data_IF_894082356587
#
_entry.id   IF_894082356587
#
_cell.length_a   1.000
_cell.length_b   1.000
_cell.length_c   1.000
_cell.angle_alpha   90.00
_cell.angle_beta   90.00
_cell.angle_gamma   90.00
#
_symmetry.space_group_name_H-M   'P 1'
#
loop_
_entity.id
_entity.type
_entity.pdbx_description
1 polymer ?
#
# COMPACT_ATOMS: atom_id res chain seq x y z
N UNK A 1 -55.79 9.14 -17.32
CA UNK A 1 -54.85 8.29 -18.44
C UNK A 1 -54.40 9.53 -19.37
N UNK A 2 -52.59 9.88 -19.56
CA UNK A 2 -52.02 8.85 -19.37
C UNK A 2 -50.21 9.20 -18.90
N UNK A 3 -49.85 8.35 -18.42
CA UNK A 3 -48.47 8.01 -17.69
C UNK A 3 -47.18 8.14 -18.83
N UNK A 4 -46.89 9.64 -18.84
CA UNK A 4 -45.70 9.66 -20.01
C UNK A 4 -44.14 9.60 -18.87
N UNK A 5 -43.43 8.46 -19.02
CA UNK A 5 -42.22 8.31 -18.25
C UNK A 5 -41.24 8.79 -19.22
N UNK A 6 -41.22 10.02 -18.48
CA UNK A 6 -39.78 10.59 -18.49
C UNK A 6 -37.93 10.00 -18.44
N UNK A 7 -37.80 8.71 -19.01
CA UNK A 7 -36.58 8.14 -19.25
C UNK A 7 -35.75 9.15 -19.27
N UNK A 8 -35.10 9.43 -18.37
CA UNK A 8 -33.60 10.36 -18.11
C UNK A 8 -32.77 9.03 -18.54
N UNK A 9 -32.22 9.16 -19.69
CA UNK A 9 -30.78 7.90 -20.19
C UNK A 9 -29.73 8.74 -19.38
N UNK A 10 -29.65 7.98 -18.49
CA UNK A 10 -28.43 8.31 -17.65
C UNK A 10 -27.26 7.37 -18.46
N UNK A 11 -26.22 8.40 -18.98
CA UNK A 11 -25.04 8.06 -20.09
C UNK A 11 -23.62 7.94 -18.65
N UNK A 12 -23.74 6.66 -18.06
CA UNK A 12 -22.49 6.18 -17.50
C UNK A 12 -20.89 5.89 -18.27
N UNK A 13 -20.55 6.97 -17.92
CA UNK A 13 -19.00 7.15 -18.21
C UNK A 13 -18.50 6.14 -18.03
N UNK A 14 -18.06 4.92 -18.20
CA UNK A 14 -17.12 4.10 -18.12
C UNK A 14 -15.64 4.25 -17.97
N UNK A 15 -14.56 5.15 -17.04
CA UNK A 15 -13.80 5.20 -16.57
C UNK A 15 -12.82 4.27 -16.50
N UNK A 16 -12.29 3.73 -17.23
CA UNK A 16 -10.90 2.57 -17.50
C UNK A 16 -9.97 2.89 -15.89
N UNK A 17 -9.90 1.94 -15.11
CA UNK A 17 -9.25 2.02 -14.14
C UNK A 17 -7.94 2.10 -14.88
N UNK A 18 -6.70 3.14 -14.81
CA UNK A 18 -5.40 2.90 -15.22
C UNK A 18 -4.76 2.04 -13.92
N UNK A 19 -3.69 0.87 -14.40
CA UNK A 19 -3.21 -0.30 -13.78
C UNK A 19 -2.35 0.87 -13.02
N UNK A 20 -2.75 0.82 -11.04
CA UNK A 20 -1.68 1.45 -10.25
C UNK A 20 0.04 1.23 -11.09
N UNK A 21 0.58 2.03 -11.13
CA UNK A 21 2.13 2.00 -11.16
C UNK A 21 2.57 0.62 -10.28
N UNK A 22 3.56 -0.35 -10.41
CA UNK A 22 3.77 -1.31 -9.59
C UNK A 22 4.57 -1.38 -8.36
N UNK A 23 3.85 -0.23 -7.74
CA UNK A 23 4.78 0.04 -6.17
C UNK A 23 5.16 -1.37 -5.60
N UNK A 24 6.21 -1.60 -5.15
CA UNK A 24 6.67 -2.57 -4.28
C UNK A 24 5.82 -2.59 -3.07
N UNK A 25 5.44 -3.28 -2.77
CA UNK A 25 4.57 -3.49 -1.46
C UNK A 25 4.90 -4.51 -0.86
N UNK A 26 5.51 -4.14 0.32
CA UNK A 26 6.23 -5.25 1.61
C UNK A 26 5.07 -5.01 2.91
N UNK A 27 5.04 -6.50 3.36
CA UNK A 27 4.59 -7.01 5.16
C UNK A 27 5.56 -7.01 5.23
N UNK A 28 5.53 -6.09 6.66
CA UNK A 28 6.38 -5.48 7.54
C UNK A 28 6.20 -6.16 8.95
N UNK A 29 7.39 -6.20 9.99
CA UNK A 29 6.88 -5.84 11.38
C UNK A 29 7.50 -4.77 12.74
N UNK A 30 7.08 -4.27 13.27
CA UNK A 30 7.32 -2.75 13.40
C UNK A 30 6.95 -2.78 14.94
N UNK A 31 8.12 -2.27 15.98
CA UNK A 31 7.98 -1.88 17.17
C UNK A 31 7.86 -0.87 17.79
N UNK A 32 7.53 -0.05 18.48
CA UNK A 32 7.99 0.99 19.11
C UNK A 32 7.84 0.93 20.77
N UNK A 33 9.41 1.24 21.16
CA UNK A 33 9.52 0.92 22.77
C UNK A 33 9.08 2.47 23.48
N UNK A 34 8.18 1.94 24.61
CA UNK A 34 8.19 2.80 25.36
C UNK A 34 6.99 4.21 25.48
N UNK A 35 5.73 3.70 25.37
CA UNK A 35 5.09 2.67 25.79
C UNK A 35 5.41 1.32 24.82
N UNK A 36 5.54 0.00 24.70
CA UNK A 36 5.80 -1.32 24.11
C UNK A 36 4.26 -1.03 22.79
N UNK A 37 4.49 -1.23 21.85
CA UNK A 37 3.44 -1.16 20.74
C UNK A 37 4.36 -2.51 19.43
N UNK A 38 3.12 -2.80 19.18
CA UNK A 38 3.75 -3.58 17.60
C UNK A 38 3.21 -3.40 16.41
N UNK A 39 3.41 -3.51 15.20
CA UNK A 39 2.53 -3.42 14.45
C UNK A 39 3.30 -4.15 13.10
N UNK A 40 1.69 -4.38 12.27
CA UNK A 40 2.37 -5.62 11.25
C UNK A 40 1.20 -5.04 10.20
N UNK A 41 2.27 -4.08 9.30
CA UNK A 41 1.37 -3.37 8.24
C UNK A 41 1.95 -3.80 6.86
N UNK A 42 1.46 -3.33 6.10
CA UNK A 42 2.19 -3.00 4.44
C UNK A 42 2.68 -1.69 4.03
N UNK A 43 3.47 -1.91 3.42
CA UNK A 43 4.14 -0.36 3.03
C UNK A 43 4.48 -0.40 1.30
N UNK A 44 4.05 0.62 0.59
CA UNK A 44 4.21 0.54 -0.78
C UNK A 44 5.66 1.66 -0.64
N UNK A 45 6.90 1.01 -1.40
CA UNK A 45 8.41 1.54 -1.74
C UNK A 45 8.55 1.04 -3.33
N UNK A 46 10.03 2.21 -3.66
CA UNK A 46 10.44 2.34 -4.51
C UNK A 46 10.54 0.60 -5.46
N UNK A 47 10.29 0.41 -6.56
CA UNK A 47 10.70 -0.68 -6.97
C UNK A 47 12.12 -1.44 -6.56
N UNK A 48 13.00 -0.51 -6.95
CA UNK A 48 14.65 -0.93 -6.86
C UNK A 48 14.59 -1.41 -4.83
N UNK A 49 13.46 -1.25 -4.32
CA UNK A 49 13.56 -1.60 -2.79
C UNK A 49 13.23 -3.01 -2.85
N UNK A 50 12.36 -3.73 -3.76
CA UNK A 50 11.44 -5.18 -4.07
C UNK A 50 12.70 -6.20 -4.64
N UNK A 51 14.06 -5.74 -4.70
CA UNK A 51 15.43 -6.50 -5.00
C UNK A 51 15.59 -7.86 -4.14
N UNK A 52 15.47 -7.57 -2.83
CA UNK A 52 15.58 -8.24 -2.12
C UNK A 52 14.49 -7.58 -0.73
N UNK A 53 14.84 -8.74 0.32
CA UNK A 53 13.99 -8.08 1.90
C UNK A 53 15.49 -7.26 2.45
N UNK A 54 16.23 -7.21 2.50
CA UNK A 54 17.30 -6.49 2.73
C UNK A 54 17.10 -5.00 1.80
N UNK A 55 17.13 -5.18 0.80
CA UNK A 55 16.93 -3.35 -0.12
C UNK A 55 15.58 -2.98 0.63
N UNK A 56 14.34 -4.07 0.93
CA UNK A 56 13.03 -3.27 1.51
C UNK A 56 13.37 -2.87 2.98
N UNK A 57 14.14 -3.79 3.60
CA UNK A 57 14.32 -3.31 5.48
C UNK A 57 15.36 -1.71 5.03
N UNK A 58 16.26 -1.71 4.18
CA UNK A 58 17.22 -0.43 3.92
C UNK A 58 16.18 1.25 3.57
N UNK A 59 15.22 0.71 2.86
CA UNK A 59 14.13 2.02 2.36
C UNK A 59 13.35 1.93 3.56
N UNK A 60 12.36 1.24 4.29
CA UNK A 60 11.68 1.06 5.09
C UNK A 60 12.02 1.49 6.01
N UNK A 61 13.29 1.03 6.97
CA UNK A 61 13.78 1.61 8.00
C UNK A 61 13.65 2.57 8.67
N UNK A 62 14.26 3.94 7.91
CA UNK A 62 14.48 5.39 7.69
C UNK A 62 12.93 5.56 8.34
N UNK A 63 12.48 4.88 7.23
CA UNK A 63 10.66 5.91 7.48
C UNK A 63 10.07 5.63 8.64
N UNK A 64 9.90 4.11 8.87
CA UNK A 64 9.72 3.92 10.15
C UNK A 64 10.08 4.68 11.29
N UNK A 65 11.46 4.96 11.44
CA UNK A 65 12.32 5.26 12.46
C UNK A 65 12.08 6.89 13.38
N UNK A 66 11.79 7.86 11.80
CA UNK A 66 10.99 9.03 11.86
C UNK A 66 9.85 9.06 12.02
N UNK A 67 9.07 8.04 12.24
CA UNK A 67 7.34 7.46 13.62
C UNK A 67 7.82 7.12 14.30
N UNK A 68 8.62 6.78 15.13
CA UNK A 68 8.99 6.47 16.17
C UNK A 68 9.17 4.49 16.53
N UNK A 69 9.17 4.38 15.09
CA UNK A 69 8.86 2.83 14.98
C UNK A 69 10.02 2.19 14.44
N UNK A 70 10.63 1.13 15.42
CA UNK A 70 12.03 0.17 14.58
C UNK A 70 11.57 -1.08 14.48
N UNK A 71 11.54 -0.99 12.69
CA UNK A 71 11.68 -2.02 12.26
C UNK A 71 12.32 -3.45 12.23
N UNK A 72 11.65 -4.48 12.67
CA UNK A 72 11.78 -5.65 12.98
C UNK A 72 11.82 -6.90 12.19
N UNK A 73 11.08 -6.83 10.82
CA UNK A 73 11.78 -8.00 9.89
C UNK A 73 10.57 -7.37 8.65
N UNK A 74 11.01 -7.65 7.78
CA UNK A 74 10.28 -7.83 6.44
C UNK A 74 9.83 -9.44 6.48
N UNK A 75 8.93 -9.28 6.19
CA UNK A 75 7.99 -10.52 6.53
C UNK A 75 7.83 -11.21 4.86
N UNK A 76 7.40 -10.30 4.09
CA UNK A 76 6.84 -10.64 2.59
C UNK A 76 7.09 -9.52 1.49
N UNK A 77 7.57 -10.09 0.84
CA UNK A 77 7.08 -8.68 -0.54
C UNK A 77 6.25 -9.60 -1.28
N UNK A 78 5.12 -8.48 -1.95
CA UNK A 78 3.92 -8.73 -2.38
C UNK A 78 3.48 -8.82 -3.88
N UNK A 79 4.54 -8.15 -4.03
CA UNK A 79 4.58 -7.44 -5.52
C UNK A 79 5.49 -6.79 -5.78
N UNK A 80 6.27 -6.99 -6.81
CA UNK A 80 7.61 -6.47 -7.59
C UNK A 80 8.24 -7.61 -8.20
N UNK A 81 7.30 -7.51 -9.67
CA UNK A 81 7.76 -8.73 -10.26
C UNK A 81 8.81 -8.12 -11.53
#
# INVERSE_FOLDING_TARGET
MKHTPFLVAALVAILPALPADAACRVQYKAKMDNPLRLDFGTADLPDAACASKAAAAKALAPILQKQGWTLLAIVAILAGG
#
